data_IF_999869490481
#
_entry.id   IF_999869490481
#
_cell.length_a   1.000
_cell.length_b   1.000
_cell.length_c   1.000
_cell.angle_alpha   90.00
_cell.angle_beta   90.00
_cell.angle_gamma   90.00
#
_symmetry.space_group_name_H-M   'P 1'
#
loop_
_entity.id
_entity.type
_entity.pdbx_description
1 polymer ?
#
# COMPACT_ATOMS: atom_id res chain seq x y z
N UNK A 1 -7.29 -9.50 -2.13
CA UNK A 1 -8.89 -9.48 -1.48
C UNK A 1 -9.52 -8.33 -1.42
N UNK A 2 -10.92 -8.40 -1.88
CA UNK A 2 -11.61 -7.35 -2.29
C UNK A 2 -12.42 -7.35 -0.83
N UNK A 3 -13.19 -6.33 -0.44
CA UNK A 3 -14.23 -6.04 0.54
C UNK A 3 -15.15 -4.71 0.63
N UNK A 4 -16.42 -4.57 1.16
CA UNK A 4 -17.24 -3.76 1.36
C UNK A 4 -16.69 -3.21 1.94
N UNK A 5 -17.37 -1.65 2.44
CA UNK A 5 -16.61 -0.58 3.96
C UNK A 5 -18.03 -1.20 5.13
N UNK A 6 -18.81 -1.40 4.86
CA UNK A 6 -20.22 -1.82 5.41
C UNK A 6 -21.05 -3.21 4.81
N UNK A 7 -22.04 -4.03 5.25
CA UNK A 7 -22.56 -4.66 5.00
C UNK A 7 -23.92 -3.94 4.31
N UNK A 8 -24.32 -3.10 3.74
CA UNK A 8 -25.15 -2.36 2.96
C UNK A 8 -24.01 -2.08 1.39
N UNK A 9 -22.78 -1.71 1.91
CA UNK A 9 -21.63 -1.00 0.83
C UNK A 9 -21.77 0.65 0.64
N UNK A 10 -22.16 1.30 1.34
CA UNK A 10 -22.75 2.78 0.95
C UNK A 10 -22.02 3.84 2.09
N UNK A 11 -21.30 2.94 3.20
CA UNK A 11 -20.58 3.57 4.05
C UNK A 11 -19.40 4.99 3.55
N UNK A 12 -18.86 5.18 2.32
CA UNK A 12 -18.14 5.66 1.81
C UNK A 12 -18.90 5.87 0.49
N UNK A 13 -19.62 5.91 0.34
CA UNK A 13 -20.18 6.38 -1.15
C UNK A 13 -21.32 8.09 -1.20
N UNK A 14 -20.83 8.68 -1.24
CA UNK A 14 -21.58 10.27 -1.62
C UNK A 14 -22.56 10.40 -2.20
N UNK A 15 -23.16 9.33 -2.82
CA UNK A 15 -24.39 9.33 -3.45
C UNK A 15 -25.49 8.61 -2.94
N UNK A 16 -25.25 7.71 -1.89
CA UNK A 16 -26.55 7.03 -1.44
C UNK A 16 -25.76 7.15 0.35
N UNK A 17 -26.79 7.23 0.72
CA UNK A 17 -26.72 6.98 2.50
C UNK A 17 -26.44 5.76 2.96
N UNK A 18 -25.59 5.54 3.77
CA UNK A 18 -25.17 4.15 4.68
C UNK A 18 -26.59 3.78 5.58
N UNK A 19 -27.35 2.96 5.17
CA UNK A 19 -28.11 2.38 6.56
C UNK A 19 -28.18 1.62 7.37
N UNK A 20 -26.89 1.16 7.82
CA UNK A 20 -26.25 0.29 8.59
C UNK A 20 -25.80 1.09 9.79
N UNK A 21 -26.53 0.67 10.83
CA UNK A 21 -26.12 1.06 12.39
C UNK A 21 -24.33 0.72 12.59
N UNK A 22 -24.24 1.80 13.80
CA UNK A 22 -22.72 1.86 14.17
C UNK A 22 -22.55 0.31 14.14
N UNK A 23 -23.15 -0.51 14.92
CA UNK A 23 -22.86 -1.69 15.66
C UNK A 23 -22.90 -2.99 14.51
N UNK A 24 -23.83 -2.67 13.55
CA UNK A 24 -23.53 -3.61 12.18
C UNK A 24 -22.10 -3.73 11.80
N UNK A 25 -22.01 -2.30 11.47
CA UNK A 25 -20.84 -1.93 10.42
C UNK A 25 -19.18 -2.54 11.75
N UNK A 26 -19.10 -1.96 12.79
CA UNK A 26 -18.41 -2.30 13.70
C UNK A 26 -18.05 -4.30 13.60
N UNK A 27 -19.43 -4.87 13.89
CA UNK A 27 -19.49 -6.52 13.64
C UNK A 27 -19.25 -7.06 12.08
N UNK A 28 -19.32 -6.49 11.27
CA UNK A 28 -18.57 -6.35 9.91
C UNK A 28 -17.25 -6.03 9.42
N UNK A 29 -16.35 -5.08 10.15
CA UNK A 29 -15.56 -5.16 10.19
C UNK A 29 -14.51 -5.78 11.05
N UNK A 30 -14.80 -6.40 12.34
CA UNK A 30 -14.20 -7.18 12.92
C UNK A 30 -13.94 -8.60 12.46
N UNK A 31 -15.20 -8.71 11.49
CA UNK A 31 -14.39 -9.78 10.60
C UNK A 31 -13.17 -9.85 9.86
N UNK A 32 -12.21 -9.34 9.43
CA UNK A 32 -10.92 -8.85 8.68
C UNK A 32 -10.03 -8.77 10.37
N UNK A 33 -9.29 -9.66 10.77
CA UNK A 33 -8.91 -9.52 12.37
C UNK A 33 -7.57 -8.31 11.29
N UNK A 34 -6.90 -7.85 12.41
CA UNK A 34 -5.84 -6.77 12.54
C UNK A 34 -4.58 -7.63 12.06
N UNK A 35 -4.33 -9.07 12.73
CA UNK A 35 -3.38 -9.84 12.03
C UNK A 35 -3.35 -10.19 9.93
N UNK A 36 -4.55 -10.39 10.26
CA UNK A 36 -4.54 -9.98 8.55
C UNK A 36 -4.36 -9.22 7.88
N UNK A 37 -4.64 -8.19 8.39
CA UNK A 37 -4.38 -6.95 7.79
C UNK A 37 -2.74 -6.51 7.76
N UNK A 38 -2.25 -6.60 8.88
CA UNK A 38 -0.77 -6.44 9.05
C UNK A 38 0.31 -7.29 7.70
N UNK A 39 -0.80 -8.46 7.09
CA UNK A 39 0.17 -9.73 6.19
C UNK A 39 -0.69 -8.94 4.98
N UNK A 40 -1.14 -7.89 4.66
CA UNK A 40 -1.57 -7.34 3.08
C UNK A 40 -0.78 -5.91 2.92
N UNK A 41 0.15 -5.82 1.96
CA UNK A 41 1.33 -5.49 1.63
C UNK A 41 0.84 -3.91 1.63
N UNK A 42 -0.66 -3.66 0.70
CA UNK A 42 -1.06 -2.66 0.36
C UNK A 42 -2.47 -2.38 0.66
N UNK A 43 -3.37 -1.42 0.67
CA UNK A 43 -4.55 -1.24 0.83
C UNK A 43 -5.09 0.18 0.54
N UNK A 44 -5.96 0.02 -0.52
CA UNK A 44 -6.39 0.39 -1.65
C UNK A 44 -7.97 0.59 -1.38
N UNK A 45 -8.58 2.22 -1.12
CA UNK A 45 -10.07 2.45 -1.35
C UNK A 45 -10.32 2.84 -2.88
N UNK A 46 -11.38 2.53 -3.34
CA UNK A 46 -12.07 2.48 -5.20
C UNK A 46 -13.07 3.30 -4.80
N UNK A 47 -13.12 3.98 -4.75
CA UNK A 47 -14.63 5.18 -4.66
C UNK A 47 -15.31 4.85 -5.61
N UNK A 48 -16.88 5.05 -5.60
CA UNK A 48 -17.92 4.71 -6.89
C UNK A 48 -17.47 5.50 -8.17
N UNK A 49 -17.68 5.22 -8.86
CA UNK A 49 -17.56 6.00 -10.65
C UNK A 49 -18.61 6.76 -10.76
N UNK A 50 -18.28 7.73 -11.05
CA UNK A 50 -19.43 8.84 -11.41
C UNK A 50 -19.70 8.89 -13.04
N UNK A 51 -20.87 8.57 -12.84
CA UNK A 51 -21.37 8.60 -14.34
C UNK A 51 -20.70 9.35 -15.41
N UNK A 52 -20.43 10.44 -15.26
CA UNK A 52 -19.96 11.83 -15.83
C UNK A 52 -18.21 10.86 -16.29
N UNK A 53 -17.66 10.09 -15.49
CA UNK A 53 -15.93 9.64 -15.61
C UNK A 53 -16.06 8.47 -16.59
N UNK A 54 -17.68 7.57 -16.27
CA UNK A 54 -17.78 6.52 -17.38
C UNK A 54 -18.35 6.76 -18.81
N UNK A 55 -19.12 7.92 -18.79
CA UNK A 55 -19.44 8.54 -20.45
C UNK A 55 -18.30 9.49 -20.96
N UNK A 56 -17.30 9.41 -20.11
CA UNK A 56 -15.64 10.55 -20.87
C UNK A 56 -15.34 9.79 -21.94
N UNK A 57 -14.63 10.63 -22.52
CA UNK A 57 -13.50 9.80 -23.55
C UNK A 57 -12.12 9.19 -23.37
N UNK A 58 -12.19 9.94 -22.14
CA UNK A 58 -10.78 9.82 -21.60
C UNK A 58 -10.04 8.48 -21.61
N UNK A 59 -9.79 8.35 -22.23
CA UNK A 59 -8.74 6.66 -22.07
C UNK A 59 -7.61 6.76 -21.54
N UNK A 60 -7.72 6.11 -19.84
CA UNK A 60 -6.80 5.94 -19.14
C UNK A 60 -5.31 5.39 -19.49
N UNK A 61 -4.30 5.46 -19.00
CA UNK A 61 -3.09 5.05 -19.58
C UNK A 61 -2.64 3.21 -19.53
N UNK A 62 -2.26 3.20 -21.22
CA UNK A 62 -2.02 2.26 -21.98
C UNK A 62 -1.36 1.22 -21.35
N UNK A 63 -1.76 -0.43 -21.06
CA UNK A 63 -1.38 -1.30 -20.70
C UNK A 63 0.61 -1.75 -21.18
N UNK A 64 0.46 -1.19 -22.19
CA UNK A 64 1.73 -1.04 -22.72
C UNK A 64 2.82 0.01 -21.93
N UNK A 65 2.16 1.21 -21.79
CA UNK A 65 3.68 1.91 -21.15
C UNK A 65 3.25 1.58 -19.93
N UNK A 66 2.42 1.28 -19.25
CA UNK A 66 2.52 0.46 -17.54
C UNK A 66 3.35 -0.97 -18.22
N UNK A 67 3.14 -2.26 -18.66
CA UNK A 67 4.12 -2.61 -18.74
C UNK A 67 5.28 -2.28 -18.97
N UNK A 68 6.19 -1.39 -20.04
CA UNK A 68 7.69 -0.82 -19.61
C UNK A 68 7.95 -0.48 -18.31
N UNK A 69 6.86 0.00 -17.79
CA UNK A 69 7.45 0.67 -16.06
C UNK A 69 7.56 -0.24 -15.57
N UNK A 70 6.84 -1.45 -15.61
CA UNK A 70 7.03 -2.31 -14.41
C UNK A 70 8.13 -3.47 -15.34
N UNK A 71 8.27 -3.17 -16.47
CA UNK A 71 9.65 -4.40 -16.71
C UNK A 71 10.69 -3.72 -16.44
N UNK A 72 10.98 -1.99 -16.69
CA UNK A 72 12.06 -1.77 -15.92
C UNK A 72 12.55 -2.30 -14.72
N UNK A 73 11.70 -1.85 -13.46
CA UNK A 73 11.54 -2.02 -12.37
C UNK A 73 12.21 -3.50 -12.03
N UNK A 74 11.48 -4.16 -12.90
CA UNK A 74 11.59 -5.67 -12.08
C UNK A 74 13.38 -6.44 -13.01
N UNK A 75 13.37 -5.54 -13.85
CA UNK A 75 14.97 -5.68 -14.35
C UNK A 75 15.98 -5.28 -13.28
N UNK A 76 16.01 -4.04 -12.46
CA UNK A 76 16.51 -2.99 -11.36
C UNK A 76 16.25 -4.62 -10.46
N UNK A 77 15.57 -5.14 -10.53
CA UNK A 77 15.01 -6.10 -9.35
C UNK A 77 16.30 -7.29 -9.32
N UNK A 78 16.15 -7.76 -10.48
CA UNK A 78 16.88 -8.98 -10.96
C UNK A 78 18.65 -8.90 -11.09
N UNK A 79 19.00 -7.94 -11.18
CA UNK A 79 20.25 -7.24 -10.95
C UNK A 79 20.79 -7.18 -9.56
N UNK A 80 19.88 -6.69 -8.49
CA UNK A 80 20.22 -6.52 -7.21
C UNK A 80 20.08 -7.85 -6.66
N UNK A 81 19.23 -9.19 -7.10
CA UNK A 81 19.52 -9.74 -6.61
C UNK A 81 20.15 -11.04 -7.49
N UNK A 82 21.26 -10.83 -8.35
CA UNK A 82 21.46 -11.98 -9.43
C UNK A 82 22.40 -12.82 -8.37
N UNK A 83 23.25 -12.31 -7.50
CA UNK A 83 23.91 -12.95 -6.39
C UNK A 83 23.30 -13.92 -5.95
N UNK A 84 22.10 -14.04 -5.40
CA UNK A 84 20.73 -14.62 -4.72
C UNK A 84 20.11 -15.33 -5.22
N UNK A 85 19.71 -17.30 -5.42
CA UNK A 85 19.36 -17.70 -6.05
C UNK A 85 18.04 -17.61 -6.31
N UNK A 86 17.82 -17.38 -4.66
CA UNK A 86 16.33 -17.83 -4.21
C UNK A 86 15.67 -16.30 -3.78
N UNK A 87 16.04 -15.03 -4.42
CA UNK A 87 15.54 -13.27 -4.36
C UNK A 87 15.11 -13.39 -5.94
N UNK A 88 13.81 -13.33 -6.42
CA UNK A 88 13.07 -12.70 -7.31
C UNK A 88 12.72 -11.80 -7.57
N UNK A 89 12.30 -10.58 -5.86
CA UNK A 89 11.82 -9.40 -6.00
C UNK A 89 11.97 -9.10 -4.99
N UNK A 90 11.79 -7.78 -4.66
CA UNK A 90 11.63 -6.87 -3.22
C UNK A 90 10.36 -7.55 -1.97
N UNK A 91 9.64 -8.02 -2.68
CA UNK A 91 8.74 -8.99 -1.52
C UNK A 91 9.69 -10.19 -0.63
N UNK A 92 10.21 -10.55 -1.91
CA UNK A 92 10.86 -12.08 -1.02
C UNK A 92 11.98 -11.72 0.25
N UNK A 93 12.66 -10.56 -0.17
CA UNK A 93 13.53 -9.92 1.17
C UNK A 93 13.23 -10.54 2.28
N UNK A 94 14.41 -10.76 3.09
CA UNK A 94 14.07 -11.12 4.51
C UNK A 94 14.79 -9.37 5.17
N UNK A 95 14.69 -10.27 6.82
CA UNK A 95 15.39 -8.49 7.60
C UNK A 95 16.59 -8.05 6.92
N UNK A 96 17.98 -9.95 6.40
CA UNK A 96 19.23 -9.48 5.97
C UNK A 96 19.00 -8.17 4.80
N UNK A 97 18.38 -8.49 3.88
CA UNK A 97 18.12 -7.55 2.53
C UNK A 97 17.57 -6.83 2.75
N UNK A 98 16.52 -6.52 3.71
CA UNK A 98 15.89 -5.09 4.06
C UNK A 98 17.31 -4.39 4.46
N UNK A 99 17.95 -4.80 5.51
CA UNK A 99 18.80 -4.07 5.73
C UNK A 99 19.62 -3.64 4.97
N UNK A 100 20.14 -4.20 3.71
CA UNK A 100 21.45 -4.26 3.12
C UNK A 100 20.37 -3.66 2.03
N UNK A 101 19.30 -3.51 1.14
CA UNK A 101 18.95 -2.55 0.31
C UNK A 101 17.91 -1.88 0.15
N UNK A 102 17.38 -1.77 1.73
CA UNK A 102 16.20 -0.54 2.03
C UNK A 102 16.63 0.46 2.72
N UNK A 103 18.06 1.07 2.79
CA UNK A 103 18.65 2.20 3.69
C UNK A 103 17.69 3.61 3.03
N UNK A 104 17.69 4.03 3.93
CA UNK A 104 16.77 5.14 4.43
C UNK A 104 17.81 6.10 4.60
N UNK A 105 18.02 7.67 4.42
CA UNK A 105 18.47 8.53 4.96
C UNK A 105 17.34 8.62 6.38
N UNK A 106 18.02 9.99 7.20
CA UNK A 106 17.85 10.77 8.30
C UNK A 106 16.36 11.06 8.43
N UNK A 107 15.50 11.47 7.03
CA UNK A 107 14.50 12.51 7.03
C UNK A 107 13.50 10.95 6.66
N UNK A 108 13.92 10.18 6.13
CA UNK A 108 13.26 8.68 6.02
C UNK A 108 12.75 7.85 7.51
N UNK A 109 13.91 8.07 8.09
CA UNK A 109 13.88 7.52 9.61
C UNK A 109 12.90 8.81 10.31
N UNK A 110 12.87 9.41 10.23
CA UNK A 110 11.90 10.89 11.10
C UNK A 110 10.99 10.60 10.83
N UNK A 111 10.21 10.33 9.47
CA UNK A 111 9.11 9.68 8.57
C UNK A 111 8.27 8.78 9.29
N UNK A 112 9.29 7.56 8.66
CA UNK A 112 9.07 5.69 9.56
C UNK A 112 8.78 5.93 11.20
N UNK A 113 9.34 6.67 12.12
CA UNK A 113 8.93 6.71 13.00
C UNK A 113 7.68 7.61 13.82
N UNK A 114 7.29 8.76 12.94
CA UNK A 114 6.53 9.42 13.31
C UNK A 114 4.97 8.75 12.72
N UNK A 115 5.25 7.77 11.85
CA UNK A 115 4.25 6.53 11.40
C UNK A 115 3.72 5.32 11.76
N UNK A 116 5.04 4.90 12.65
CA UNK A 116 5.31 4.08 13.83
C UNK A 116 4.19 4.53 14.75
N UNK A 117 4.66 5.83 15.79
CA UNK A 117 3.78 6.25 16.68
C UNK A 117 2.61 6.47 16.45
N UNK A 118 2.24 7.19 15.53
CA UNK A 118 1.18 8.13 15.25
C UNK A 118 -0.03 6.84 14.56
N UNK A 119 0.31 5.98 13.76
CA UNK A 119 -0.51 5.14 13.20
C UNK A 119 -0.68 3.58 13.88
N UNK A 120 0.34 3.82 15.15
CA UNK A 120 0.22 2.35 15.61
C UNK A 120 0.87 1.05 15.13
N UNK A 121 1.75 1.44 14.23
CA UNK A 121 2.07 -0.22 13.41
C UNK A 121 3.07 -0.92 14.33
N UNK A 122 3.21 -2.26 13.29
CA UNK A 122 3.85 -3.01 14.08
C UNK A 122 5.29 -3.02 13.76
N UNK A 123 5.96 -3.54 14.09
CA UNK A 123 7.58 -3.86 13.71
C UNK A 123 7.61 -4.71 12.45
N UNK A 124 6.33 -5.42 12.12
CA UNK A 124 6.15 -6.10 10.69
C UNK A 124 5.25 -5.26 9.90
N UNK A 125 5.05 -4.32 9.97
CA UNK A 125 4.45 -3.29 9.33
C UNK A 125 5.69 -2.29 8.68
N UNK A 126 7.04 -2.43 9.65
CA UNK A 126 8.03 -1.05 9.11
C UNK A 126 8.75 -2.14 7.84
N UNK A 127 8.81 -2.98 8.24
CA UNK A 127 9.09 -3.95 6.84
C UNK A 127 8.47 -3.63 5.63
N UNK A 128 7.30 -4.36 5.62
CA UNK A 128 6.30 -4.48 4.36
C UNK A 128 6.47 -2.72 3.61
N UNK A 129 6.66 -1.65 4.61
CA UNK A 129 6.81 -0.08 4.16
C UNK A 129 7.89 0.30 3.57
N UNK A 130 8.84 -0.36 4.27
CA UNK A 130 10.57 -0.29 3.20
C UNK A 130 10.46 -1.21 2.03
N UNK A 131 9.57 -2.37 1.77
CA UNK A 131 9.94 -3.12 0.64
C UNK A 131 8.92 -2.52 -0.29
N UNK A 132 7.96 -1.94 0.13
CA UNK A 132 7.02 -1.46 -0.52
C UNK A 132 7.43 -0.01 -1.33
N UNK A 133 8.52 1.19 -0.40
CA UNK A 133 8.96 1.66 -0.70
C UNK A 133 10.35 1.62 -1.81
N UNK A 134 10.63 0.48 -1.21
CA UNK A 134 12.02 -0.10 -2.29
C UNK A 134 11.66 -0.23 -4.18
N UNK A 135 10.06 -0.86 -3.64
CA UNK A 135 9.53 -0.97 -5.30
C UNK A 135 8.65 0.60 -6.08
N UNK A 136 8.79 1.24 -5.11
CA UNK A 136 8.38 2.60 -5.62
C UNK A 136 9.34 3.24 -6.17
N UNK A 137 10.50 3.33 -5.58
CA UNK A 137 11.77 3.85 -6.12
C UNK A 137 12.31 3.18 -7.35
N UNK A 138 12.15 1.76 -7.39
CA UNK A 138 12.33 0.64 -7.95
C UNK A 138 11.59 1.46 -9.61
N UNK A 139 10.56 1.60 -9.54
CA UNK A 139 9.65 1.94 -10.48
C UNK A 139 9.80 3.61 -10.71
N UNK A 140 10.02 4.38 -10.18
CA UNK A 140 11.00 5.53 -10.22
C UNK A 140 12.36 5.59 -11.41
N UNK A 141 12.74 4.40 -11.30
CA UNK A 141 14.48 4.64 -11.41
C UNK A 141 15.10 5.05 -10.69
N UNK A 142 14.94 4.85 -9.07
CA UNK A 142 16.07 5.70 -8.13
C UNK A 142 16.70 4.84 -7.48
N UNK A 143 17.94 5.19 -7.78
CA UNK A 143 19.00 4.03 -7.20
C UNK A 143 18.58 4.23 -5.16
N UNK A 144 18.29 5.27 -4.74
CA UNK A 144 17.56 5.52 -3.13
C UNK A 144 16.43 5.49 -2.90
N UNK A 145 16.25 5.00 -1.79
CA UNK A 145 14.67 5.14 -1.06
C UNK A 145 14.88 6.83 -0.93
N UNK A 146 14.10 7.72 -1.33
CA UNK A 146 13.70 8.99 -0.78
C UNK A 146 12.50 9.56 0.09
N UNK A 147 12.54 10.32 0.93
CA UNK A 147 11.44 10.20 1.44
C UNK A 147 9.90 10.24 0.78
N UNK A 148 9.71 10.79 0.03
CA UNK A 148 9.11 10.75 -1.32
C UNK A 148 8.21 8.99 -1.06
N UNK A 149 8.86 8.21 -1.26
CA UNK A 149 8.47 7.03 -1.73
C UNK A 149 8.12 6.60 -0.38
N UNK A 150 8.52 6.33 0.86
CA UNK A 150 8.57 5.98 2.17
C UNK A 150 6.57 6.93 2.50
N UNK A 151 6.84 8.16 2.26
CA UNK A 151 5.47 8.95 2.08
C UNK A 151 4.39 8.23 1.60
N UNK A 152 4.70 7.95 0.47
CA UNK A 152 3.85 6.67 -0.77
C UNK A 152 3.67 5.56 0.02
N UNK A 153 4.45 4.48 -0.14
CA UNK A 153 4.51 3.58 1.18
C UNK A 153 3.51 3.27 2.34
N UNK A 154 3.56 4.42 3.10
CA UNK A 154 3.24 4.88 3.89
C UNK A 154 1.19 5.22 4.13
N UNK A 155 1.21 5.45 3.01
CA UNK A 155 -0.71 5.80 2.32
C UNK A 155 -1.18 4.61 2.17
N UNK A 156 -0.39 3.82 1.51
CA UNK A 156 -0.87 2.59 0.95
C UNK A 156 -1.11 1.67 2.57
N UNK A 157 -0.77 2.03 3.76
CA UNK A 157 -1.09 1.35 4.95
C UNK A 157 -1.56 2.50 5.65
N UNK A 158 -2.52 3.74 5.51
CA UNK A 158 -3.26 4.44 6.26
C UNK A 158 -4.80 3.93 6.50
N UNK A 159 -5.33 2.94 5.28
CA UNK A 159 -6.36 2.68 5.68
C UNK A 159 -6.84 1.66 6.71
N UNK A 160 -5.61 1.05 7.91
CA UNK A 160 -5.91 0.23 8.58
C UNK A 160 -6.08 0.65 9.92
N UNK A 161 -6.14 1.87 9.72
CA UNK A 161 -7.04 3.10 11.02
C UNK A 161 -8.17 3.62 10.55
N UNK A 162 -8.47 4.43 9.26
CA UNK A 162 -9.66 5.19 9.12
C UNK A 162 -10.77 4.71 9.38
N UNK A 163 -10.67 3.09 8.87
CA UNK A 163 -11.81 2.42 8.87
C UNK A 163 -12.20 1.49 10.23
N UNK A 164 -11.14 1.31 11.26
CA UNK A 164 -11.25 0.78 11.93
C UNK A 164 -11.41 1.83 13.25
N UNK A 165 -11.40 2.68 13.93
CA UNK A 165 -11.31 3.66 14.63
C UNK A 165 -12.42 4.88 14.58
N UNK A 166 -13.60 4.83 13.26
CA UNK A 166 -14.92 5.44 13.11
C UNK A 166 -16.08 4.61 13.85
N UNK A 167 -16.08 4.71 15.30
CA UNK A 167 -16.34 3.45 16.42
C UNK A 167 -16.46 4.23 17.57
#
# INVERSE_FOLDING_TARGET
>A
MATQPCPCGYLTDPAKECTCTSIQIHKYMTRISGPLLDRIDLHIEVPAVKYKQLSSKDVGEQSATIRERVMKAREIQKRRFSACNELHCNADMQTKEIRMFCLIDASGEELMKMAMTKLGLSVRSYDRILKVARTIADLSSSPSIKSEHISEAIQYRSLDRNLWQAS
#
